data_IF_604051284708
#
_entry.id   IF_604051284708
#
_cell.length_a   1.000
_cell.length_b   1.000
_cell.length_c   1.000
_cell.angle_alpha   90.00
_cell.angle_beta   90.00
_cell.angle_gamma   90.00
#
_symmetry.space_group_name_H-M   'P 1'
#
loop_
_entity.id
_entity.type
_entity.pdbx_description
1 polymer ?
#
# COMPACT_ATOMS: atom_id res chain seq x y z
N UNK A 1 -1.98 27.37 -0.57
CA UNK A 1 -1.66 26.14 -0.89
C UNK A 1 -1.52 25.73 -2.35
N UNK A 2 -2.17 26.38 -3.23
CA UNK A 2 -1.82 25.86 -4.72
C UNK A 2 -0.49 26.58 -4.88
N UNK A 3 0.74 27.44 -4.95
CA UNK A 3 1.97 27.67 -4.87
C UNK A 3 2.68 26.74 -4.53
N UNK A 4 2.37 26.72 -3.12
CA UNK A 4 3.29 25.59 -2.75
C UNK A 4 2.94 24.64 -2.87
N UNK A 5 2.25 23.97 -3.88
CA UNK A 5 2.06 22.46 -4.29
C UNK A 5 2.68 22.74 -5.31
N UNK A 6 2.68 23.79 -6.31
CA UNK A 6 3.60 23.96 -8.03
C UNK A 6 4.73 23.91 -7.48
N UNK A 7 5.42 24.64 -5.71
CA UNK A 7 6.88 24.40 -5.90
C UNK A 7 7.21 22.93 -5.23
N UNK A 8 6.29 22.25 -4.38
CA UNK A 8 6.94 20.94 -4.48
C UNK A 8 6.88 19.89 -5.45
N UNK A 9 5.84 19.78 -6.15
CA UNK A 9 5.92 19.22 -7.83
C UNK A 9 7.09 20.04 -8.54
N UNK A 10 7.62 20.63 -8.30
CA UNK A 10 8.24 21.02 -9.33
C UNK A 10 9.67 20.78 -8.93
N UNK A 11 9.96 20.69 -7.60
CA UNK A 11 11.27 19.77 -6.64
C UNK A 11 11.10 18.65 -6.79
N UNK A 12 9.69 17.46 -7.02
CA UNK A 12 9.57 16.38 -7.23
C UNK A 12 9.93 16.06 -8.58
N UNK A 13 9.73 16.54 -9.82
CA UNK A 13 10.17 15.94 -11.43
C UNK A 13 12.03 16.09 -11.11
N UNK A 14 12.39 16.75 -10.48
CA UNK A 14 14.10 16.94 -9.99
C UNK A 14 14.36 15.89 -9.35
N UNK A 15 14.18 15.31 -8.41
CA UNK A 15 14.69 14.67 -7.34
C UNK A 15 14.85 13.23 -8.03
N UNK A 16 16.00 12.56 -7.64
CA UNK A 16 16.38 11.40 -8.07
C UNK A 16 15.67 10.35 -7.73
N UNK A 17 15.46 10.14 -6.11
CA UNK A 17 14.73 9.38 -5.72
C UNK A 17 13.54 8.91 -6.21
N UNK A 18 12.83 9.98 -6.66
CA UNK A 18 11.62 10.20 -7.27
C UNK A 18 11.31 8.98 -8.28
N UNK A 19 12.71 9.40 -9.36
CA UNK A 19 13.29 8.59 -10.67
C UNK A 19 13.36 7.42 -10.48
N UNK A 20 14.35 7.28 -9.56
CA UNK A 20 15.09 5.61 -8.77
C UNK A 20 13.83 5.31 -8.60
N UNK A 21 12.60 5.51 -8.04
CA UNK A 21 11.27 4.22 -7.56
C UNK A 21 10.77 4.33 -9.06
N UNK A 22 10.46 5.65 -9.75
CA UNK A 22 10.08 5.15 -11.58
C UNK A 22 11.12 3.61 -12.01
N UNK A 23 11.81 4.16 -11.94
CA UNK A 23 12.57 2.81 -12.82
C UNK A 23 12.49 1.39 -12.30
N UNK A 24 12.92 1.34 -10.95
CA UNK A 24 12.59 0.52 -9.62
C UNK A 24 11.42 -0.19 -10.24
N UNK A 25 9.79 0.44 -10.70
CA UNK A 25 8.61 0.24 -10.86
C UNK A 25 9.02 -0.53 -12.06
N UNK A 26 9.56 0.32 -13.10
CA UNK A 26 9.44 -0.76 -14.33
C UNK A 26 10.34 -2.19 -14.18
N UNK A 27 11.32 -1.74 -13.40
CA UNK A 27 12.10 -2.73 -13.74
C UNK A 27 11.67 -3.76 -12.88
N UNK A 28 10.60 -3.79 -11.58
CA UNK A 28 9.89 -5.00 -11.03
C UNK A 28 8.82 -5.41 -11.80
N UNK A 29 7.62 -4.78 -12.66
CA UNK A 29 7.00 -5.42 -13.76
C UNK A 29 7.47 -6.17 -14.97
N UNK A 30 8.37 -5.79 -15.03
CA UNK A 30 9.66 -6.30 -16.08
C UNK A 30 9.86 -7.83 -15.53
N UNK A 31 10.36 -7.80 -14.16
CA UNK A 31 10.53 -9.24 -13.63
C UNK A 31 9.45 -9.64 -13.11
N UNK A 32 8.44 -9.37 -12.75
CA UNK A 32 7.20 -10.10 -12.16
C UNK A 32 6.52 -10.69 -13.68
N UNK A 33 6.54 -10.03 -14.77
CA UNK A 33 6.20 -10.70 -15.99
C UNK A 33 6.68 -11.55 -16.45
N UNK A 34 8.63 -11.62 -16.14
CA UNK A 34 9.35 -12.28 -16.73
C UNK A 34 8.98 -13.99 -16.08
N UNK A 35 8.97 -13.58 -14.28
CA UNK A 35 8.69 -14.84 -13.76
C UNK A 35 7.68 -15.41 -13.98
N UNK A 36 6.55 -15.06 -14.24
CA UNK A 36 5.35 -15.40 -14.71
C UNK A 36 5.27 -16.08 -15.97
N UNK A 37 5.71 -15.78 -16.69
CA UNK A 37 6.12 -16.81 -18.32
C UNK A 37 6.18 -18.41 -18.48
N UNK A 38 6.85 -18.97 -17.51
CA UNK A 38 7.12 -20.44 -17.43
C UNK A 38 5.73 -21.02 -17.03
N UNK A 39 4.69 -20.32 -16.08
CA UNK A 39 3.36 -20.95 -15.60
C UNK A 39 2.30 -20.51 -16.12
N UNK A 40 1.62 -21.94 -16.67
CA UNK A 40 0.58 -21.64 -17.67
C UNK A 40 -0.84 -21.79 -17.02
N UNK A 41 -0.69 -21.82 -15.20
CA UNK A 41 -1.96 -21.47 -14.44
C UNK A 41 -1.96 -20.28 -13.90
N UNK A 42 -1.15 -19.06 -14.55
CA UNK A 42 -1.01 -18.01 -13.54
C UNK A 42 -2.26 -16.65 -14.54
N UNK A 43 -3.01 -16.54 -13.62
CA UNK A 43 -4.05 -15.60 -13.96
C UNK A 43 -3.09 -14.00 -14.08
N UNK A 44 -3.72 -13.08 -15.44
CA UNK A 44 -3.01 -11.46 -15.09
C UNK A 44 -3.70 -11.28 -13.66
N UNK A 45 -4.85 -11.33 -13.51
CA UNK A 45 -5.66 -10.90 -11.96
C UNK A 45 -4.49 -11.34 -11.11
N UNK A 46 -3.30 -11.89 -10.88
CA UNK A 46 -2.32 -11.95 -9.86
C UNK A 46 -0.99 -10.98 -10.12
N UNK A 47 -1.16 -10.90 -11.52
CA UNK A 47 0.08 -9.99 -12.09
C UNK A 47 0.10 -8.78 -11.35
N UNK A 48 -1.00 -8.36 -11.79
CA UNK A 48 -1.52 -6.56 -11.62
C UNK A 48 -1.72 -6.43 -10.21
N UNK A 49 -1.81 -7.06 -9.00
CA UNK A 49 -1.80 -7.04 -7.99
C UNK A 49 -0.90 -7.28 -7.26
N UNK A 50 0.02 -7.75 -8.13
CA UNK A 50 1.22 -8.27 -7.06
C UNK A 50 1.99 -6.96 -6.41
N UNK A 51 2.00 -5.87 -7.12
CA UNK A 51 2.82 -4.75 -6.73
C UNK A 51 2.92 -4.12 -5.68
N UNK A 52 1.07 -3.80 -5.39
CA UNK A 52 0.71 -3.57 -3.77
C UNK A 52 1.63 -3.63 -2.56
N UNK A 53 1.89 -5.41 -2.91
CA UNK A 53 2.60 -6.23 -1.25
C UNK A 53 3.79 -5.26 -1.50
N UNK A 54 4.31 -4.52 -2.45
CA UNK A 54 6.32 -4.50 -1.82
C UNK A 54 5.77 -2.57 -2.48
N UNK A 55 5.05 -2.07 -2.74
CA UNK A 55 5.32 -0.65 -2.95
C UNK A 55 4.93 0.01 -1.55
N UNK A 56 4.56 -0.45 -0.60
CA UNK A 56 4.21 0.30 0.77
C UNK A 56 6.09 0.41 1.30
N UNK A 57 6.99 -0.14 1.19
CA UNK A 57 8.73 -0.02 1.49
C UNK A 57 9.56 0.73 0.63
N UNK A 58 8.74 0.86 -0.41
CA UNK A 58 9.43 1.96 -1.83
C UNK A 58 8.62 3.60 -1.18
N UNK A 59 7.15 3.66 -0.69
CA UNK A 59 6.39 4.60 -0.22
C UNK A 59 7.73 5.13 1.15
N UNK A 60 7.91 4.28 2.13
CA UNK A 60 8.36 4.31 3.15
C UNK A 60 9.77 5.28 2.84
N UNK A 61 10.62 4.83 1.79
CA UNK A 61 12.15 5.47 1.79
C UNK A 61 11.69 6.68 1.09
N UNK A 62 10.56 6.80 -0.36
CA UNK A 62 10.41 7.83 -0.67
C UNK A 62 10.04 8.91 0.27
N UNK A 63 9.07 9.06 0.73
CA UNK A 63 8.42 10.07 1.77
C UNK A 63 9.24 10.09 2.58
N UNK A 64 10.75 9.40 3.25
CA UNK A 64 10.73 10.00 4.40
C UNK A 64 11.64 10.74 3.96
N UNK A 65 13.06 10.28 2.82
CA UNK A 65 13.68 11.05 2.32
C UNK A 65 13.35 12.42 0.99
N UNK A 66 12.44 12.50 0.79
CA UNK A 66 11.69 13.63 0.01
C UNK A 66 10.84 14.51 1.23
N UNK A 67 10.12 14.27 2.35
CA UNK A 67 9.63 14.99 3.48
C UNK A 67 10.91 15.62 4.12
N UNK A 68 11.76 14.59 4.71
CA UNK A 68 12.68 14.59 6.02
C UNK A 68 13.36 15.80 4.99
N UNK A 69 14.32 15.73 3.94
CA UNK A 69 15.30 16.74 3.70
C UNK A 69 14.30 18.28 3.50
N UNK A 70 13.00 18.84 3.60
CA UNK A 70 12.48 19.96 4.05
C UNK A 70 13.16 20.13 5.72
N UNK A 71 12.15 19.21 6.39
CA UNK A 71 12.95 19.07 8.01
C UNK A 71 14.68 19.51 7.84
N UNK A 72 15.49 18.78 7.54
CA UNK A 72 16.73 18.96 7.60
C UNK A 72 17.70 20.10 7.11
N UNK A 73 17.13 20.52 6.28
CA UNK A 73 17.50 21.43 5.80
C UNK A 73 17.25 23.00 5.84
N UNK A 74 15.84 22.47 6.83
CA UNK A 74 15.34 24.31 7.49
C UNK A 74 14.32 24.60 6.39
N UNK A 75 14.00 24.61 5.41
CA UNK A 75 12.85 24.65 4.23
C UNK A 75 11.42 25.06 5.20
N UNK A 76 10.94 23.77 5.93
CA UNK A 76 10.04 24.38 6.82
C UNK A 76 9.60 25.52 7.18
N UNK A 77 10.59 25.75 7.90
CA UNK A 77 11.11 27.31 8.74
C UNK A 77 10.66 28.36 7.65
N UNK A 78 11.43 28.51 6.61
CA UNK A 78 11.47 29.05 5.48
C UNK A 78 10.57 29.38 4.96
N UNK A 79 9.11 28.21 4.67
CA UNK A 79 7.66 28.26 4.16
C UNK A 79 7.09 29.12 5.27
N UNK A 80 7.26 28.70 6.67
CA UNK A 80 6.46 29.23 7.60
C UNK A 80 6.67 31.06 7.98
N UNK A 81 7.91 31.37 7.73
CA UNK A 81 8.73 32.48 7.81
C UNK A 81 7.94 33.53 6.57
N UNK A 82 7.73 33.03 5.28
CA UNK A 82 7.27 32.88 4.01
C UNK A 82 5.43 33.50 4.04
N UNK A 83 5.15 33.09 5.18
CA UNK A 83 3.28 33.08 6.00
C UNK A 83 3.20 31.92 5.55
N UNK A 84 3.33 30.82 5.28
CA UNK A 84 2.71 29.60 4.79
C UNK A 84 2.15 28.88 5.74
N UNK A 85 0.96 28.66 6.00
CA UNK A 85 0.85 27.72 7.13
C UNK A 85 1.41 26.29 7.15
N UNK A 86 1.35 25.84 8.72
CA UNK A 86 1.80 24.41 8.75
C UNK A 86 1.41 23.48 8.63
N UNK A 87 -0.32 23.77 8.63
CA UNK A 87 -1.75 22.65 7.73
C UNK A 87 -0.93 22.72 6.36
N UNK A 88 -0.74 23.31 5.75
CA UNK A 88 -0.56 23.70 4.51
C UNK A 88 0.45 23.06 3.61
N UNK A 89 1.69 22.92 4.55
CA UNK A 89 3.07 21.98 4.02
C UNK A 89 3.00 20.93 4.89
N UNK A 90 2.00 20.84 6.02
CA UNK A 90 1.70 18.85 6.27
C UNK A 90 0.91 18.53 4.84
N UNK A 91 -0.27 19.33 4.60
CA UNK A 91 -1.42 18.74 3.58
C UNK A 91 -0.65 18.32 2.57
N UNK A 92 0.11 19.65 1.45
CA UNK A 92 0.97 19.88 0.57
C UNK A 92 2.05 18.36 0.39
N UNK A 93 2.68 18.13 1.41
CA UNK A 93 3.54 17.22 1.23
C UNK A 93 2.93 15.87 1.24
N UNK A 94 1.94 15.89 1.90
CA UNK A 94 0.93 14.57 1.76
C UNK A 94 0.36 14.01 0.35
N UNK A 95 -0.29 15.22 0.05
CA UNK A 95 -0.63 15.70 -1.38
C UNK A 95 0.76 15.19 -2.35
N UNK A 96 1.59 15.42 -2.37
CA UNK A 96 2.79 15.12 -3.48
C UNK A 96 3.21 13.61 -3.40
N UNK A 97 3.22 13.15 -2.07
CA UNK A 97 3.47 12.25 -1.87
C UNK A 97 2.57 10.87 -2.46
N UNK A 98 1.36 11.09 -2.44
CA UNK A 98 0.29 10.20 -2.74
C UNK A 98 0.16 10.44 -4.09
N UNK A 99 0.77 11.35 -4.75
CA UNK A 99 1.03 11.92 -6.66
C UNK A 99 1.45 11.11 -6.68
N UNK A 100 2.91 10.75 -5.89
CA UNK A 100 4.31 10.07 -6.45
C UNK A 100 3.88 8.48 -6.48
N UNK A 101 3.31 8.04 -5.34
CA UNK A 101 3.08 6.93 -5.33
C UNK A 101 2.03 6.27 -5.78
N UNK A 102 0.72 6.84 -6.24
CA UNK A 102 -0.27 6.46 -7.39
C UNK A 102 0.67 6.76 -8.78
N UNK A 103 1.43 7.59 -9.10
CA UNK A 103 2.04 7.45 -10.60
C UNK A 103 2.72 6.42 -10.67
N UNK A 104 3.55 5.89 -9.69
CA UNK A 104 3.88 4.63 -10.07
C UNK A 104 3.54 3.31 -9.96
N UNK A 105 2.28 3.32 -9.13
CA UNK A 105 1.22 2.56 -9.43
C UNK A 105 0.58 2.48 -10.69
N UNK A 106 0.14 3.48 -11.56
CA UNK A 106 -0.30 3.26 -12.64
C UNK A 106 1.26 3.27 -13.65
N UNK A 107 1.85 3.68 -13.59
CA UNK A 107 2.90 3.21 -14.65
C UNK A 107 2.89 1.07 -14.17
N UNK A 108 3.11 0.98 -13.57
CA UNK A 108 3.18 -0.77 -13.19
C UNK A 108 1.77 -1.49 -13.57
N UNK A 109 0.89 -1.00 -13.72
CA UNK A 109 -0.62 -1.15 -14.47
C UNK A 109 -0.85 -1.38 -15.90
N UNK A 110 0.22 0.02 -16.16
CA UNK A 110 0.10 0.09 -17.55
C UNK A 110 0.89 -0.54 -18.39
N UNK A 111 2.49 -1.15 -17.84
CA UNK A 111 3.38 -1.70 -18.10
C UNK A 111 3.07 -3.39 -18.40
N UNK A 112 1.81 -4.03 -17.16
CA UNK A 112 1.40 -5.31 -17.04
C UNK A 112 0.18 -4.95 -17.93
N UNK A 113 -0.50 -4.49 -18.33
CA UNK A 113 -1.62 -4.30 -19.27
C UNK A 113 -1.08 -4.75 -20.74
N UNK A 114 -0.23 -3.93 -21.07
CA UNK A 114 0.31 -3.87 -22.37
C UNK A 114 1.63 -4.87 -22.44
N UNK A 115 1.78 -5.42 -21.80
CA UNK A 115 2.72 -6.73 -21.90
C UNK A 115 2.16 -7.69 -21.46
N UNK A 116 1.16 -7.99 -20.51
CA UNK A 116 0.75 -8.97 -19.95
C UNK A 116 -0.66 -9.82 -20.59
N UNK A 117 -1.40 -8.61 -20.94
CA UNK A 117 -2.61 -9.45 -21.80
C UNK A 117 -2.29 -9.89 -22.82
N UNK A 118 -1.18 -9.66 -23.59
CA UNK A 118 -0.58 -10.68 -25.05
C UNK A 118 -0.28 -12.06 -24.61
N UNK A 119 0.31 -11.98 -23.46
CA UNK A 119 1.15 -13.26 -22.64
C UNK A 119 0.16 -14.13 -22.34
N UNK A 120 -0.81 -13.43 -21.65
CA UNK A 120 -1.70 -14.23 -20.00
C UNK A 120 -2.97 -14.10 -20.03
N UNK A 121 -3.51 -13.13 -21.59
CA UNK A 121 -4.95 -13.04 -21.80
C UNK A 121 -5.48 -12.40 -21.24
N UNK A 122 -7.18 -12.41 -20.97
CA UNK A 122 -7.71 -11.03 -20.17
C UNK A 122 -7.78 -10.93 -18.76
N UNK A 123 -8.25 -10.47 -18.34
CA UNK A 123 -8.62 -10.39 -16.56
C UNK A 123 -9.73 -11.51 -16.36
N UNK A 124 -9.83 -11.86 -15.41
CA UNK A 124 -11.26 -12.86 -15.31
C UNK A 124 -11.75 -12.49 -14.33
N UNK A 125 -11.17 -11.75 -13.45
CA UNK A 125 -12.01 -10.29 -12.17
C UNK A 125 -13.19 -9.98 -13.11
N UNK A 126 -14.52 -9.63 -12.86
CA UNK A 126 -15.08 -8.86 -12.91
C UNK A 126 -15.30 -7.18 -13.07
N UNK A 127 -15.65 -6.81 -13.90
CA UNK A 127 -15.23 -5.47 -13.78
C UNK A 127 -15.50 -4.69 -12.70
N UNK A 128 -16.79 -4.50 -11.90
CA UNK A 128 -17.27 -4.49 -10.61
C UNK A 128 -15.74 -4.68 -9.48
N UNK A 129 -15.33 -5.98 -9.40
CA UNK A 129 -14.13 -6.65 -8.51
C UNK A 129 -13.20 -5.53 -8.86
N UNK A 130 -12.43 -5.79 -9.81
CA UNK A 130 -11.14 -4.88 -10.52
C UNK A 130 -11.39 -3.19 -9.74
N UNK A 131 -12.58 -2.90 -10.44
CA UNK A 131 -12.93 -1.28 -9.68
C UNK A 131 -12.64 -1.14 -7.67
N UNK A 132 -13.44 -2.40 -7.46
CA UNK A 132 -13.50 -2.22 -6.00
C UNK A 132 -11.79 -2.80 -5.63
N UNK A 133 -11.20 -3.43 -6.24
CA UNK A 133 -9.73 -3.50 -5.67
C UNK A 133 -9.11 -2.04 -5.81
N UNK A 134 -9.16 -1.59 -7.18
CA UNK A 134 -8.35 -0.44 -7.72
C UNK A 134 -8.63 0.99 -6.47
N UNK A 135 -9.91 0.69 -5.89
CA UNK A 135 -10.01 1.81 -4.89
C UNK A 135 -9.01 1.30 -3.35
N UNK A 136 -9.13 0.06 -3.33
CA UNK A 136 -8.43 -0.39 -2.18
C UNK A 136 -7.06 -0.41 -2.42
N UNK A 137 -6.33 -0.65 -3.48
CA UNK A 137 -5.29 0.08 -3.58
C UNK A 137 -4.87 1.32 -3.75
N UNK A 138 -5.73 2.48 -4.21
CA UNK A 138 -5.33 3.71 -3.70
C UNK A 138 -5.64 3.81 -2.64
N UNK A 139 -6.55 3.50 -1.61
CA UNK A 139 -6.44 3.67 -0.11
C UNK A 139 -5.36 2.94 0.53
N UNK A 140 -4.51 1.99 0.45
CA UNK A 140 -3.46 1.36 1.11
C UNK A 140 -2.67 2.15 0.59
N UNK A 141 -1.98 3.07 -0.42
CA UNK A 141 -1.40 3.75 -0.90
C UNK A 141 -1.43 5.14 -0.11
N UNK A 142 -2.43 5.53 0.31
CA UNK A 142 -2.71 7.34 0.84
C UNK A 142 -2.55 6.88 2.12
N UNK A 143 -3.01 5.45 2.84
CA UNK A 143 -2.30 4.97 4.19
C UNK A 143 -0.94 5.45 4.36
N UNK A 144 -0.11 4.24 3.57
CA UNK A 144 1.17 4.50 3.19
C UNK A 144 1.60 6.04 3.77
N UNK A 145 1.50 6.21 2.69
CA UNK A 145 1.87 7.93 2.55
C UNK A 145 1.27 8.79 3.72
N UNK A 146 0.16 8.72 4.40
CA UNK A 146 -0.12 8.92 5.53
C UNK A 146 0.79 9.22 6.77
N UNK A 147 0.86 7.69 7.13
CA UNK A 147 1.94 7.27 8.12
C UNK A 147 3.30 8.14 8.02
N UNK A 148 3.94 7.89 6.58
CA UNK A 148 5.16 7.88 6.85
C UNK A 148 5.60 9.64 6.48
N UNK A 149 4.29 10.51 5.65
CA UNK A 149 4.63 11.81 6.21
C UNK A 149 4.32 12.24 7.12
N UNK A 150 3.25 11.51 8.22
CA UNK A 150 3.32 11.75 9.81
C UNK A 150 5.05 12.10 10.63
N UNK A 151 5.42 11.30 10.52
CA UNK A 151 6.75 10.29 10.96
C UNK A 151 7.99 11.39 10.36
N UNK A 152 8.03 11.61 8.98
CA UNK A 152 9.28 12.85 8.41
C UNK A 152 8.81 14.30 8.60
N UNK A 153 7.29 14.59 9.28
CA UNK A 153 7.15 16.00 10.03
C UNK A 153 7.59 15.84 11.38
N UNK A 154 7.59 14.82 11.71
CA UNK A 154 8.29 14.37 13.01
C UNK A 154 9.29 14.61 13.48
N UNK A 155 10.21 13.39 12.47
CA UNK A 155 11.78 13.49 12.67
C UNK A 155 12.36 15.20 12.21
N UNK A 156 13.28 15.35 12.96
CA UNK A 156 14.36 16.51 12.45
C UNK A 156 15.11 15.99 11.71
N UNK A 157 15.87 14.77 11.72
CA UNK A 157 17.07 14.49 11.03
C UNK A 157 16.77 13.47 9.77
N UNK A 158 16.89 13.66 8.90
CA UNK A 158 16.75 12.62 7.67
C UNK A 158 16.81 10.93 7.60
N UNK A 159 18.32 10.84 8.37
CA UNK A 159 18.26 9.34 8.81
C UNK A 159 17.94 8.85 10.09
N UNK A 160 17.08 9.41 10.63
CA UNK A 160 16.42 8.68 11.83
C UNK A 160 14.61 8.83 11.07
N UNK A 161 14.23 9.79 10.10
CA UNK A 161 13.04 9.45 9.67
C UNK A 161 13.20 8.30 8.98
N UNK A 162 14.25 8.11 8.09
CA UNK A 162 14.37 7.38 7.01
C UNK A 162 14.40 5.76 7.50
N UNK A 163 15.14 5.70 9.17
CA UNK A 163 15.04 4.46 9.84
C UNK A 163 13.45 4.08 10.18
N UNK A 164 13.15 5.32 10.76
CA UNK A 164 12.14 4.64 11.70
C UNK A 164 10.97 4.30 10.29
N UNK A 165 10.95 5.12 9.38
CA UNK A 165 9.55 4.30 8.57
C UNK A 165 10.15 3.23 7.61
N UNK A 166 11.53 2.93 7.65
CA UNK A 166 11.85 1.60 6.81
C UNK A 166 11.60 0.31 8.58
N UNK A 167 12.09 0.51 9.69
CA UNK A 167 11.77 0.03 10.87
C UNK A 167 9.95 -0.84 10.72
N UNK A 168 9.19 0.41 10.61
CA UNK A 168 7.78 0.52 10.85
C UNK A 168 7.35 -0.32 9.62
N UNK A 169 7.73 0.27 8.57
CA UNK A 169 7.07 -1.14 7.05
C UNK A 169 7.57 -2.52 7.24
N UNK A 170 8.90 -3.03 7.77
CA UNK A 170 9.09 -4.06 8.49
C UNK A 170 8.17 -4.52 9.52
N UNK A 171 7.95 -4.31 10.61
CA UNK A 171 7.01 -4.16 11.54
C UNK A 171 5.74 -4.49 10.67
N UNK A 172 5.03 -3.71 10.34
CA UNK A 172 4.04 -3.55 9.86
C UNK A 172 3.95 -5.46 8.87
N UNK A 173 4.45 -5.41 8.03
CA UNK A 173 5.01 -7.09 7.44
C UNK A 173 5.08 -8.14 8.63
N UNK A 174 5.59 -7.87 9.20
CA UNK A 174 5.84 -9.38 10.42
C UNK A 174 4.58 -9.52 11.28
N UNK A 175 4.31 -8.24 11.81
CA UNK A 175 2.72 -8.38 12.60
C UNK A 175 1.62 -8.62 11.92
N UNK A 176 1.54 -8.23 10.04
CA UNK A 176 0.86 -8.70 9.30
C UNK A 176 0.72 -10.77 9.04
N UNK A 177 2.11 -11.06 8.72
CA UNK A 177 2.51 -12.70 8.32
C UNK A 177 1.88 -13.03 10.19
N UNK A 178 2.47 -12.78 11.03
CA UNK A 178 1.90 -13.18 12.52
C UNK A 178 0.08 -13.17 12.16
N UNK A 179 -0.65 -12.37 12.00
CA UNK A 179 -2.04 -12.83 11.92
C UNK A 179 -2.46 -13.41 10.85
N UNK A 180 -1.74 -13.58 9.66
CA UNK A 180 -2.31 -13.90 8.62
C UNK A 180 -3.01 -15.45 8.44
N UNK A 181 -1.93 -16.18 9.10
CA UNK A 181 -2.29 -17.76 9.55
C UNK A 181 -4.05 -17.78 9.70
N UNK A 182 -4.03 -17.02 10.99
CA UNK A 182 -4.96 -17.41 12.25
C UNK A 182 -6.19 -16.38 11.03
N UNK A 183 -6.10 -15.11 10.79
CA UNK A 183 -7.52 -14.15 10.17
C UNK A 183 -7.59 -15.51 8.25
N UNK A 184 -6.76 -15.74 7.88
CA UNK A 184 -7.12 -16.81 7.00
C UNK A 184 -7.73 -18.28 6.79
N UNK A 185 -7.73 -18.66 8.31
CA UNK A 185 -7.96 -19.95 8.52
C UNK A 185 -9.51 -20.28 8.45
N UNK A 186 -9.79 -20.98 7.48
CA UNK A 186 -11.18 -21.40 7.14
C UNK A 186 -11.97 -22.33 7.47
N UNK A 187 -13.82 -22.13 8.15
CA UNK A 187 -14.00 -22.81 9.31
C UNK A 187 -14.17 -23.99 8.84
N UNK A 188 -14.47 -24.54 7.83
CA UNK A 188 -15.08 -25.63 7.21
C UNK A 188 -13.65 -26.56 5.94
N UNK A 189 -13.37 -27.68 6.17
CA UNK A 189 -12.56 -28.47 5.07
C UNK A 189 -13.23 -29.13 4.37
N UNK A 190 -13.33 -28.37 3.22
CA UNK A 190 -13.96 -29.09 1.93
C UNK A 190 -13.70 -29.99 0.99
N UNK A 191 -13.99 -30.85 1.21
CA UNK A 191 -13.34 -32.38 0.37
C UNK A 191 -14.55 -32.27 -0.62
N UNK A 192 -13.11 -32.34 -2.12
CA UNK A 192 -13.69 -32.34 -2.98
C UNK A 192 -13.48 -33.33 -3.97
N UNK A 193 -13.56 -33.98 -4.70
CA UNK A 193 -13.11 -35.13 -5.81
C UNK A 193 -13.53 -34.00 -7.09
N UNK A 194 -12.58 -34.80 -7.92
CA UNK A 194 -12.80 -33.99 -9.73
C UNK A 194 -12.94 -35.21 -10.14
N UNK A 195 -14.36 -34.86 -11.26
CA UNK A 195 -15.03 -35.65 -11.91
C UNK A 195 -13.82 -36.40 -13.52
N UNK A 196 -14.52 -37.18 -14.31
CA UNK A 196 -13.68 -37.01 -15.47
C UNK A 196 -13.08 -36.38 -16.33
N UNK A 197 -14.30 -35.09 -16.21
CA UNK A 197 -14.19 -33.61 -16.89
C UNK A 197 -13.89 -32.45 -16.64
N UNK A 198 -13.42 -32.96 -15.45
CA UNK A 198 -12.41 -31.81 -14.67
C UNK A 198 -13.12 -30.79 -13.40
N UNK A 199 -14.16 -31.20 -13.37
CA UNK A 199 -15.32 -30.46 -12.30
C UNK A 199 -14.64 -30.88 -10.84
N UNK A 200 -14.80 -29.90 -9.89
CA UNK A 200 -14.74 -30.47 -8.47
C UNK A 200 -15.70 -30.07 -7.91
N UNK A 201 -16.34 -31.44 -7.33
CA UNK A 201 -17.62 -31.82 -7.03
C UNK A 201 -17.45 -31.30 -5.12
N UNK A 202 -18.33 -30.95 -4.28
CA UNK A 202 -17.92 -30.71 -3.04
C UNK A 202 -18.46 -31.80 -2.41
N UNK A 203 -17.86 -32.95 -1.56
CA UNK A 203 -18.38 -33.74 -0.88
C UNK A 203 -19.13 -33.84 0.76
N UNK A 204 -17.79 -33.56 1.47
CA UNK A 204 -18.43 -33.03 2.87
C UNK A 204 -17.50 -31.89 2.94
N UNK A 205 -18.21 -31.12 3.95
CA UNK A 205 -17.79 -29.80 4.44
C UNK A 205 -17.96 -30.18 6.10
N UNK A 206 -16.60 -30.64 6.99
CA UNK A 206 -15.84 -30.88 7.92
C UNK A 206 -15.82 -29.45 8.77
N UNK A 207 -16.26 -29.38 9.58
CA UNK A 207 -15.29 -28.63 10.76
C UNK A 207 -13.95 -28.65 11.18
N UNK A 208 -13.56 -27.95 10.52
CA UNK A 208 -11.55 -27.66 10.66
C UNK A 208 -11.37 -27.93 12.05
N UNK A 209 -10.47 -29.07 12.73
CA UNK A 209 -10.28 -29.93 13.90
C UNK A 209 -9.22 -28.67 14.55
N UNK A 210 -8.81 -27.97 13.59
CA UNK A 210 -7.79 -26.93 14.18
C UNK A 210 -8.20 -25.68 13.93
N UNK A 211 -9.57 -25.41 13.80
CA UNK A 211 -10.37 -24.04 13.67
C UNK A 211 -10.00 -23.64 15.30
N UNK A 212 -9.30 -21.96 15.07
CA UNK A 212 -8.78 -21.54 16.24
C UNK A 212 -10.15 -21.06 17.33
N UNK A 213 -11.15 -21.21 16.64
CA UNK A 213 -12.63 -20.22 16.89
C UNK A 213 -13.05 -19.07 16.23
N UNK A 214 -14.59 -18.69 16.09
CA UNK A 214 -14.88 -17.62 15.16
C UNK A 214 -14.65 -16.39 16.13
N UNK A 215 -13.91 -16.06 17.04
CA UNK A 215 -14.03 -15.19 17.78
C UNK A 215 -12.71 -14.70 17.84
N UNK A 216 -11.66 -16.05 18.00
CA UNK A 216 -9.85 -15.28 17.75
C UNK A 216 -10.05 -15.33 16.18
N UNK A 217 -10.85 -15.60 15.11
CA UNK A 217 -10.24 -15.16 13.68
C UNK A 217 -10.45 -13.99 13.27
N UNK A 218 -12.38 -13.74 14.35
CA UNK A 218 -12.26 -12.02 13.98
C UNK A 218 -11.59 -11.31 14.00
N UNK A 219 -10.98 -11.46 15.55
CA UNK A 219 -9.51 -10.51 15.89
C UNK A 219 -8.67 -10.52 15.50
N UNK A 220 -8.24 -11.55 15.02
CA UNK A 220 -6.98 -11.96 14.45
C UNK A 220 -7.35 -10.99 12.56
N UNK A 221 -8.15 -11.30 11.98
CA UNK A 221 -8.68 -10.66 11.01
C UNK A 221 -9.21 -8.67 10.89
N UNK A 222 -9.77 -8.29 12.12
CA UNK A 222 -9.67 -7.14 12.26
C UNK A 222 -7.80 -6.43 12.61
N UNK A 223 -7.38 -6.95 13.22
CA UNK A 223 -6.04 -6.39 13.36
C UNK A 223 -4.92 -6.28 12.21
N UNK A 224 -5.71 -7.69 11.28
CA UNK A 224 -4.81 -8.02 10.06
C UNK A 224 -5.31 -6.70 8.82
N UNK A 225 -6.84 -6.46 9.38
CA UNK A 225 -6.94 -5.58 8.04
C UNK A 225 -6.51 -4.48 8.66
N UNK A 226 -6.75 -3.80 9.48
CA UNK A 226 -6.34 -2.61 10.48
C UNK A 226 -4.89 -1.82 9.94
N UNK A 227 -3.66 -2.65 9.57
CA UNK A 227 -2.58 -2.68 9.19
C UNK A 227 -2.70 -2.46 7.51
N UNK A 228 -2.03 -1.27 6.90
CA UNK A 228 -2.26 -1.36 5.63
C UNK A 228 -1.23 -2.19 4.76
N UNK A 229 -0.54 -3.09 4.99
CA UNK A 229 0.57 -4.19 4.98
C UNK A 229 -0.59 -4.99 4.78
N UNK A 230 -1.30 -5.42 5.59
CA UNK A 230 -2.39 -6.52 5.65
C UNK A 230 -3.21 -6.95 4.55
N UNK A 231 -4.03 -4.96 4.22
CA UNK A 231 -4.56 -5.07 2.79
C UNK A 231 -3.98 -4.98 1.82
N UNK A 232 -2.97 -5.17 1.75
CA UNK A 232 -2.12 -5.04 0.70
C UNK A 232 -2.12 -6.54 0.15
N UNK A 233 -1.56 -6.95 1.26
CA UNK A 233 -1.23 -8.62 1.08
C UNK A 233 -2.26 -9.51 0.70
N UNK A 234 -4.00 -9.19 1.12
CA UNK A 234 -5.46 -9.60 0.73
C UNK A 234 -5.57 -9.09 -1.01
N UNK A 235 -5.23 -8.09 -1.26
CA UNK A 235 -5.20 -7.30 -2.43
C UNK A 235 -4.23 -8.76 -3.41
N UNK A 236 -2.93 -7.93 -2.97
CA UNK A 236 -2.11 -9.13 -4.01
C UNK A 236 -2.16 -10.68 -3.60
N UNK A 237 -3.15 -11.54 -2.92
CA UNK A 237 -3.37 -12.57 -2.97
C UNK A 237 -4.63 -13.00 -3.48
N UNK A 238 -5.13 -11.84 -4.49
CA UNK A 238 -6.39 -12.01 -4.77
C UNK A 238 -8.02 -12.29 -4.36
N UNK A 239 -7.50 -12.48 -2.79
CA UNK A 239 -8.97 -12.73 -2.36
C UNK A 239 -9.97 -11.51 -1.98
N UNK A 240 -10.77 -11.81 -2.75
CA UNK A 240 -12.30 -10.48 -2.72
C UNK A 240 -13.15 -10.74 -2.16
N UNK A 241 -13.05 -11.50 -0.87
CA UNK A 241 -14.05 -11.57 0.05
C UNK A 241 -14.37 -10.47 1.44
N UNK A 242 -13.28 -9.54 1.45
CA UNK A 242 -13.18 -8.65 2.18
C UNK A 242 -12.82 -7.19 2.15
N UNK A 243 -13.30 -7.61 0.68
CA UNK A 243 -12.82 -6.10 -0.40
C UNK A 243 -13.52 -4.81 -0.15
N UNK A 244 -15.13 -5.16 0.27
CA UNK A 244 -16.22 -4.02 0.87
C UNK A 244 -15.89 -3.65 1.87
N UNK A 245 -15.15 -4.57 3.06
CA UNK A 245 -14.72 -3.95 4.15
C UNK A 245 -13.40 -3.52 4.32
N UNK A 246 -12.48 -3.62 3.74
CA UNK A 246 -11.04 -2.66 3.53
C UNK A 246 -11.28 -1.32 3.57
N UNK A 247 -11.67 -0.56 3.17
CA UNK A 247 -11.87 0.99 2.80
C UNK A 247 -12.46 1.39 3.88
N UNK A 248 -13.06 0.87 4.92
CA UNK A 248 -13.49 1.36 6.11
C UNK A 248 -12.30 1.51 7.03
N UNK A 249 -11.46 0.65 7.10
CA UNK A 249 -10.60 0.44 7.82
C UNK A 249 -8.95 1.52 7.38
N UNK A 250 -8.86 1.34 6.18
CA UNK A 250 -8.03 2.63 5.42
C UNK A 250 -8.52 4.05 5.46
N UNK A 251 -9.75 4.49 5.50
CA UNK A 251 -10.33 5.59 5.78
C UNK A 251 -9.85 5.96 7.20
N UNK A 252 -10.43 4.96 8.15
CA UNK A 252 -9.97 5.69 9.81
C UNK A 252 -8.98 5.37 10.11
N UNK A 253 -8.08 4.80 9.33
CA UNK A 253 -6.17 4.81 9.67
C UNK A 253 -5.80 5.97 8.92
N UNK A 254 -6.66 6.70 7.91
CA UNK A 254 -6.24 8.38 7.21
C UNK A 254 -6.49 9.15 8.00
N UNK A 255 -7.64 9.43 8.28
CA UNK A 255 -8.27 10.29 9.27
C UNK A 255 -7.51 10.24 10.71
N UNK A 256 -7.61 9.66 11.10
CA UNK A 256 -6.75 9.63 12.97
C UNK A 256 -5.03 10.00 12.64
N UNK A 257 -4.25 9.54 11.46
CA UNK A 257 -3.13 9.25 11.50
C UNK A 257 -3.17 10.98 11.04
N UNK A 258 -3.74 11.73 9.47
CA UNK A 258 -3.62 12.82 9.52
C UNK A 258 -4.08 13.65 10.72
N UNK A 259 -5.07 13.65 11.62
CA UNK A 259 -5.91 14.57 12.56
C UNK A 259 -4.89 14.85 13.68
N UNK A 260 -4.05 13.27 14.30
CA UNK A 260 -2.90 13.72 14.66
C UNK A 260 -1.60 14.03 14.09
N UNK A 261 -1.31 13.83 13.12
CA UNK A 261 -0.08 14.96 12.41
C UNK A 261 -0.15 16.49 12.43
N UNK A 262 -1.37 16.54 12.13
CA UNK A 262 -1.48 18.29 11.69
C UNK A 262 -1.81 19.01 13.34
N UNK A 263 -2.17 17.83 14.35
CA UNK A 263 -2.16 18.28 15.41
C UNK A 263 -0.73 18.32 16.38
N UNK A 264 -0.01 17.15 16.20
CA UNK A 264 1.39 17.31 16.80
C UNK A 264 2.53 17.95 16.10
N UNK A 265 2.61 18.21 14.87
CA UNK A 265 3.16 19.42 13.76
C UNK A 265 2.73 20.78 14.09
N UNK A 266 1.88 21.08 14.79
CA UNK A 266 1.26 22.33 14.53
C UNK A 266 1.46 23.09 15.99
N UNK A 267 1.91 22.18 16.96
CA UNK A 267 2.55 22.57 18.43
C UNK A 267 3.64 21.97 18.41
N UNK A 268 4.79 21.81 17.60
CA UNK A 268 5.99 21.24 17.36
C UNK A 268 7.00 22.64 17.37
N UNK A 269 8.07 23.01 18.38
CA UNK A 269 9.07 23.95 18.22
C UNK A 269 9.83 23.45 16.64
N UNK A 270 9.90 24.46 15.98
CA UNK A 270 11.11 24.51 14.70
C UNK A 270 12.16 25.38 15.15
N UNK A 271 13.17 24.45 15.30
CA UNK A 271 14.89 25.33 15.57
C UNK A 271 15.21 25.48 14.46
#
# INVERSE_FOLDING_TARGET
>A
MIKLLKAVFFRLKKDIIFWLFVFLTIGIAGFTLFRYIPNEDVHLDKIVNEFIMYIGLFIAIFVSIFVGKEYSQGIIRNKIIVGHSRISIFLANLIISIIASILCEIMYLVLVFLIGIPLFGQLQMTLSQFAMVLLNTVLVIISFCSIFNFISMICSEITVSTTICIILFITMYVVQASFSLTANTDKYITNTYTDENGVSHIVSQELDPNYPGDEKVKQARMIYLSIPQGQAMEIGSNDLEYLKQMPIYSITLICTINILGIYIFSKKELK
#
